data_IF_426513751568
#
_entry.id   IF_426513751568
#
_cell.length_a   1.000
_cell.length_b   1.000
_cell.length_c   1.000
_cell.angle_alpha   90.00
_cell.angle_beta   90.00
_cell.angle_gamma   90.00
#
_symmetry.space_group_name_H-M   'P 1'
#
loop_
_entity.id
_entity.type
_entity.pdbx_description
1 polymer ?
#
# COMPACT_ATOMS: atom_id res chain seq x y z
N UNK A 1 -2.65 -23.37 3.32
CA UNK A 1 -1.96 -23.37 1.86
C UNK A 1 -1.87 -21.93 1.63
N UNK A 2 -0.33 -21.35 1.43
CA UNK A 2 0.05 -20.02 1.19
C UNK A 2 -0.83 -19.63 -0.68
N UNK A 3 -1.46 -17.94 -0.48
CA UNK A 3 -1.73 -17.67 -1.82
C UNK A 3 -1.28 -17.77 -3.07
N UNK A 4 0.48 -17.25 -2.48
CA UNK A 4 1.19 -17.27 -3.07
C UNK A 4 1.71 -18.40 -4.23
N UNK A 5 1.47 -19.94 -3.46
CA UNK A 5 2.14 -20.98 -3.56
C UNK A 5 0.55 -21.40 -4.86
N UNK A 6 -0.45 -20.66 -4.86
CA UNK A 6 -1.60 -20.86 -6.29
C UNK A 6 -1.31 -20.18 -7.17
N UNK A 7 -0.48 -18.86 -7.22
CA UNK A 7 0.53 -18.19 -8.23
C UNK A 7 0.81 -19.31 -9.10
N UNK A 8 0.17 -19.30 -10.39
CA UNK A 8 1.48 -19.58 -11.86
C UNK A 8 2.52 -18.97 -12.14
N UNK A 9 3.13 -19.44 -13.11
CA UNK A 9 4.13 -18.59 -13.75
C UNK A 9 3.65 -17.16 -14.52
N UNK A 10 2.00 -17.85 -15.23
CA UNK A 10 1.73 -16.85 -16.06
C UNK A 10 1.42 -15.64 -15.27
N UNK A 11 0.93 -15.76 -13.73
CA UNK A 11 0.59 -14.86 -13.29
C UNK A 11 1.03 -13.64 -12.58
N UNK A 12 2.62 -14.61 -12.08
CA UNK A 12 3.88 -14.09 -11.55
C UNK A 12 4.04 -13.21 -12.88
N UNK A 13 4.04 -13.87 -14.51
CA UNK A 13 4.37 -12.71 -15.73
C UNK A 13 3.48 -11.42 -15.52
N UNK A 14 2.47 -11.69 -15.52
CA UNK A 14 1.46 -10.74 -15.78
C UNK A 14 1.77 -9.84 -14.24
N UNK A 15 1.99 -10.03 -13.25
CA UNK A 15 2.37 -8.93 -12.08
C UNK A 15 3.19 -8.45 -12.42
N UNK A 16 4.28 -8.75 -12.79
CA UNK A 16 5.68 -8.22 -12.83
C UNK A 16 5.65 -6.73 -14.19
N UNK A 17 4.99 -7.78 -15.38
CA UNK A 17 4.75 -6.63 -16.57
C UNK A 17 4.07 -5.61 -16.44
N UNK A 18 2.84 -6.11 -15.27
CA UNK A 18 1.77 -4.86 -14.96
C UNK A 18 2.31 -3.30 -13.99
N UNK A 19 3.30 -4.47 -13.07
CA UNK A 19 3.87 -3.55 -11.62
C UNK A 19 4.91 -2.60 -12.31
N UNK A 20 5.51 -3.25 -14.19
CA UNK A 20 6.45 -2.45 -14.10
C UNK A 20 5.93 -0.78 -14.66
N UNK A 21 4.56 -1.06 -15.07
CA UNK A 21 4.33 0.46 -15.75
C UNK A 21 3.91 1.01 -14.92
N UNK A 22 3.49 0.84 -13.48
CA UNK A 22 3.73 1.55 -11.96
C UNK A 22 4.68 1.98 -11.83
N UNK A 23 5.77 1.27 -11.99
CA UNK A 23 7.22 1.77 -11.82
C UNK A 23 7.88 3.16 -12.60
N UNK A 24 7.55 3.26 -13.50
CA UNK A 24 7.46 4.63 -14.28
C UNK A 24 6.75 5.65 -13.69
N UNK A 25 6.08 5.65 -12.99
CA UNK A 25 5.16 7.15 -12.16
C UNK A 25 4.68 6.39 -10.95
N UNK A 26 5.39 5.94 -10.10
CA UNK A 26 5.61 5.82 -8.78
C UNK A 26 4.93 6.73 -7.91
N UNK A 27 5.30 8.05 -7.82
CA UNK A 27 5.34 8.67 -6.97
C UNK A 27 3.48 9.39 -7.30
N UNK A 28 3.39 9.30 -8.58
CA UNK A 28 1.80 9.93 -9.17
C UNK A 28 0.62 8.76 -8.65
N UNK A 29 1.08 7.91 -9.05
CA UNK A 29 0.25 6.36 -8.90
C UNK A 29 0.30 6.11 -7.31
N UNK A 30 1.11 6.53 -6.73
CA UNK A 30 1.15 6.39 -5.13
C UNK A 30 -0.07 7.52 -4.22
N UNK A 31 0.20 8.36 -4.74
CA UNK A 31 -0.61 9.31 -4.45
C UNK A 31 -1.91 9.52 -4.92
N UNK A 32 -2.14 8.60 -6.20
CA UNK A 32 -3.42 8.55 -6.52
C UNK A 32 -4.51 7.57 -6.28
N UNK A 33 -3.62 6.36 -5.47
CA UNK A 33 -4.14 5.11 -5.12
C UNK A 33 -4.51 5.48 -3.54
N UNK A 34 -4.03 6.56 -2.89
CA UNK A 34 -4.08 6.81 -1.26
C UNK A 34 -5.22 8.04 -1.79
N UNK A 35 -5.45 8.76 -1.98
CA UNK A 35 -6.42 9.43 -2.64
C UNK A 35 -8.15 8.74 -2.88
N UNK A 36 -7.73 7.81 -3.40
CA UNK A 36 -8.99 6.92 -3.90
C UNK A 36 -9.41 6.13 -3.10
N UNK A 37 -8.81 5.73 -2.00
CA UNK A 37 -8.52 4.75 -0.40
C UNK A 37 -9.22 5.98 0.47
N UNK A 38 -8.86 7.35 0.28
CA UNK A 38 -10.26 8.24 0.78
C UNK A 38 -11.33 9.02 0.44
N UNK A 39 -11.34 8.87 -0.74
CA UNK A 39 -12.72 8.78 -1.37
C UNK A 39 -13.43 8.08 -1.21
N UNK A 40 -13.07 6.46 -1.47
CA UNK A 40 -14.27 5.04 -1.29
C UNK A 40 -14.50 4.81 0.23
N UNK A 41 -13.20 5.58 1.17
CA UNK A 41 -13.42 5.23 2.80
C UNK A 41 -13.14 6.51 3.51
N UNK A 42 -13.66 7.38 4.08
CA UNK A 42 -13.92 8.61 4.38
C UNK A 42 -13.21 8.70 5.46
N UNK A 43 -13.81 7.56 6.50
CA UNK A 43 -13.51 7.47 7.89
C UNK A 43 -11.96 7.24 7.93
N UNK A 44 -11.76 6.11 6.77
CA UNK A 44 -9.91 5.96 6.90
C UNK A 44 -8.90 7.25 7.13
N UNK A 45 -9.36 8.65 6.87
CA UNK A 45 -9.01 9.92 6.98
C UNK A 45 -8.40 9.91 8.55
N UNK A 46 -9.14 9.71 9.28
CA UNK A 46 -9.22 9.46 11.06
C UNK A 46 -8.36 9.18 11.34
N UNK A 47 -7.51 7.90 10.66
CA UNK A 47 -6.38 7.40 10.97
C UNK A 47 -4.99 7.90 10.67
N UNK A 48 -5.04 8.96 9.34
CA UNK A 48 -4.18 9.79 9.10
C UNK A 48 -4.16 11.21 9.51
N UNK A 49 -4.42 11.66 10.62
CA UNK A 49 -4.49 12.72 11.11
C UNK A 49 -3.20 13.87 10.69
N UNK A 50 -1.85 13.50 11.00
CA UNK A 50 -0.83 13.76 10.41
C UNK A 50 -0.65 14.45 9.12
N UNK A 51 -1.50 13.57 8.38
CA UNK A 51 -1.85 14.17 6.95
C UNK A 51 -2.37 14.81 6.52
N UNK A 52 -1.55 16.38 6.38
CA UNK A 52 -3.40 17.13 5.62
C UNK A 52 -3.84 16.97 4.19
N UNK A 53 -5.08 16.58 4.35
CA UNK A 53 -5.43 15.82 3.03
C UNK A 53 -6.95 16.86 2.46
N UNK A 54 -6.80 17.54 1.74
CA UNK A 54 -8.32 18.23 1.04
C UNK A 54 -8.44 17.54 0.01
N UNK A 55 -9.69 17.13 0.00
CA UNK A 55 -10.15 16.14 -1.26
C UNK A 55 -10.68 17.27 -2.65
N UNK A 56 -10.61 18.62 -2.13
CA UNK A 56 -10.60 19.88 -3.23
C UNK A 56 -9.80 20.27 -3.83
N UNK A 57 -8.48 20.21 -3.16
CA UNK A 57 -7.26 20.42 -3.53
C UNK A 57 -6.58 19.29 -4.70
N UNK A 58 -5.75 19.84 -5.87
CA UNK A 58 -4.84 19.35 -6.50
C UNK A 58 -3.33 19.10 -5.79
N UNK A 59 -3.29 19.57 -4.92
CA UNK A 59 -1.60 19.34 -4.04
C UNK A 59 -2.11 18.72 -2.50
N UNK A 60 -0.93 17.95 -2.31
CA UNK A 60 -1.10 17.22 -1.03
C UNK A 60 0.14 17.81 -0.40
N UNK A 61 0.11 17.24 0.88
CA UNK A 61 1.28 17.65 1.67
C UNK A 61 2.14 16.86 1.53
N UNK A 62 3.58 16.85 1.96
CA UNK A 62 4.71 15.89 1.82
C UNK A 62 4.62 14.89 2.58
N UNK A 63 3.71 14.79 3.82
CA UNK A 63 3.49 14.14 4.44
C UNK A 63 2.61 12.64 3.77
N UNK A 64 1.50 13.36 3.09
CA UNK A 64 0.70 12.09 2.49
C UNK A 64 1.65 11.98 0.96
N UNK A 65 2.21 12.70 0.09
CA UNK A 65 3.55 12.06 -0.45
C UNK A 65 4.54 10.64 -0.40
N UNK A 66 4.80 10.95 1.32
CA UNK A 66 5.99 10.20 1.87
C UNK A 66 5.34 8.86 1.84
N UNK A 67 3.74 9.15 2.92
CA UNK A 67 3.16 7.49 3.45
C UNK A 67 2.69 6.68 2.11
N UNK A 68 1.94 7.55 1.20
CA UNK A 68 1.45 7.18 0.08
C UNK A 68 2.63 6.53 -0.60
N UNK A 69 3.60 6.90 -0.95
CA UNK A 69 4.63 6.03 -0.95
C UNK A 69 5.28 4.77 -0.64
N UNK A 70 5.23 5.12 0.59
CA UNK A 70 5.57 3.92 1.58
C UNK A 70 4.76 2.76 1.69
N UNK A 71 3.28 2.87 1.29
CA UNK A 71 2.59 2.00 1.17
C UNK A 71 2.73 1.26 -0.29
N UNK A 72 3.06 2.17 -1.10
CA UNK A 72 3.07 1.26 -2.53
C UNK A 72 4.78 0.41 -2.53
N UNK A 73 5.66 0.60 -1.93
CA UNK A 73 6.95 0.17 -1.51
C UNK A 73 6.73 -1.42 -0.93
N UNK A 74 5.40 -1.27 -0.15
CA UNK A 74 5.25 -2.66 0.44
C UNK A 74 4.98 -3.16 -0.62
N UNK A 75 4.08 -2.65 -1.78
CA UNK A 75 3.49 -3.78 -3.18
C UNK A 75 4.61 -4.10 -3.56
N UNK A 76 5.51 -3.45 -4.03
CA UNK A 76 7.09 -3.16 -4.80
C UNK A 76 7.42 -4.46 -4.28
N UNK A 77 7.69 -4.54 -2.61
CA UNK A 77 8.24 -5.76 -2.17
C UNK A 77 7.47 -7.27 -1.80
N UNK A 78 6.57 -7.09 -2.18
CA UNK A 78 5.66 -8.39 -2.89
C UNK A 78 6.32 -8.34 -3.93
N UNK A 79 5.91 -7.75 -5.09
CA UNK A 79 6.24 -7.87 -6.72
C UNK A 79 8.11 -8.57 -6.65
N UNK A 80 8.81 -8.22 -5.99
CA UNK A 80 10.34 -8.54 -5.91
C UNK A 80 10.62 -9.63 -5.48
N UNK A 81 9.48 -10.58 -4.07
CA UNK A 81 9.65 -11.85 -3.76
C UNK A 81 8.28 -12.67 -3.98
N UNK A 82 7.74 -12.84 -5.48
CA UNK A 82 6.92 -13.44 -6.20
C UNK A 82 7.39 -15.01 -6.20
N UNK A 83 8.49 -15.11 -6.12
CA UNK A 83 9.06 -16.69 -6.02
C UNK A 83 9.58 -17.10 -4.57
N UNK A 84 10.12 -16.46 -3.74
CA UNK A 84 10.04 -16.35 -2.33
C UNK A 84 9.33 -15.75 -1.31
N UNK A 85 7.84 -15.68 -1.60
CA UNK A 85 7.19 -15.02 -0.13
C UNK A 85 7.46 -14.91 1.19
N UNK A 86 8.19 -16.01 1.58
CA UNK A 86 8.71 -16.04 3.13
C UNK A 86 9.39 -15.29 3.22
N UNK A 87 10.27 -14.50 2.36
CA UNK A 87 11.14 -13.27 2.81
C UNK A 87 10.66 -12.00 3.25
N UNK A 88 9.45 -12.04 3.47
CA UNK A 88 8.81 -10.74 3.57
C UNK A 88 7.80 -11.08 4.97
N UNK A 89 8.08 -12.20 5.75
CA UNK A 89 7.73 -12.66 6.90
C UNK A 89 8.01 -11.93 7.79
N UNK A 90 8.71 -11.45 7.91
CA UNK A 90 9.12 -10.27 8.79
C UNK A 90 8.84 -8.68 8.63
N UNK A 91 8.73 -8.43 7.71
CA UNK A 91 7.81 -6.91 6.92
C UNK A 91 6.57 -7.17 7.52
N UNK A 92 6.10 -7.96 6.97
CA UNK A 92 4.44 -8.16 7.21
C UNK A 92 3.99 -8.39 8.94
N UNK A 93 4.89 -9.05 9.44
CA UNK A 93 4.17 -9.18 10.99
C UNK A 93 4.71 -7.97 11.59
N UNK A 94 5.73 -7.24 10.94
CA UNK A 94 5.49 -5.97 11.65
C UNK A 94 4.71 -4.77 11.56
N UNK A 95 4.14 -4.66 10.08
CA UNK A 95 3.39 -4.24 9.54
C UNK A 95 2.19 -4.73 10.43
N UNK A 96 1.52 -5.40 10.77
CA UNK A 96 0.12 -5.97 11.14
C UNK A 96 0.53 -6.00 12.33
N UNK A 97 1.45 -5.93 13.30
CA UNK A 97 1.57 -5.55 14.38
C UNK A 97 1.09 -3.90 14.79
N UNK A 98 1.77 -2.87 14.06
CA UNK A 98 1.28 -1.55 13.85
C UNK A 98 -0.34 -1.28 13.30
N UNK A 99 -0.65 -1.83 12.47
CA UNK A 99 -2.27 -1.92 11.92
C UNK A 99 -3.16 -2.42 12.92
N UNK A 100 -2.79 -3.21 13.44
CA UNK A 100 -3.56 -3.79 14.91
C UNK A 100 -3.57 -2.90 16.48
N UNK A 101 -2.37 -2.12 16.38
CA UNK A 101 -2.25 -1.65 17.36
C UNK A 101 -3.21 -0.59 17.08
N UNK A 102 -3.49 0.38 15.92
CA UNK A 102 -3.57 1.17 15.66
C UNK A 102 -4.92 1.41 15.29
N UNK A 103 -5.50 -0.19 15.35
CA UNK A 103 -7.20 -0.83 15.29
C UNK A 103 -7.54 -0.59 17.00
N UNK A 104 -6.62 -0.96 17.94
CA UNK A 104 -7.02 -1.29 18.90
C UNK A 104 -7.56 0.20 19.34
N UNK A 105 -6.21 1.44 19.68
CA UNK A 105 -6.47 2.66 19.99
C UNK A 105 -7.23 3.90 18.87
N UNK A 106 -7.87 3.39 18.34
CA UNK A 106 -8.76 3.85 17.54
C UNK A 106 -10.39 3.76 17.02
N UNK A 107 -10.42 2.41 16.92
CA UNK A 107 -11.64 1.45 17.07
C UNK A 107 -12.60 1.24 15.83
N UNK A 108 -11.36 0.82 15.17
CA UNK A 108 -12.02 0.60 13.22
C UNK A 108 -12.44 -0.80 13.39
N UNK A 109 -13.78 -1.49 13.08
CA UNK A 109 -13.81 -2.77 13.06
C UNK A 109 -14.40 -2.73 11.29
#
# INVERSE_FOLDING_TARGET
MDIFDTLTELDKSILRKSWQLILKNLDSVSVAIFRMIFEQSPDARLMFTFMKYDPSSNTVSNDFKFHSLRFTQAIDSVMLHLDNPHGLNELFDNLGKIHARLQEQRGFR
#
